data_IF_770043167076
#
_entry.id   IF_770043167076
#
_cell.length_a   1.000
_cell.length_b   1.000
_cell.length_c   1.000
_cell.angle_alpha   90.00
_cell.angle_beta   90.00
_cell.angle_gamma   90.00
#
_symmetry.space_group_name_H-M   'P 1'
#
loop_
_entity.id
_entity.type
_entity.pdbx_description
1 polymer ?
#
# COMPACT_ATOMS: atom_id res chain seq x y z
N UNK A 1 -36.28 6.00 34.93
CA UNK A 1 -35.09 6.87 34.25
C UNK A 1 -34.79 5.81 33.13
N UNK A 2 -34.65 4.67 33.62
CA UNK A 2 -33.67 3.19 32.55
C UNK A 2 -34.08 3.48 31.00
N UNK A 3 -35.31 3.79 30.74
CA UNK A 3 -35.78 3.56 29.05
C UNK A 3 -35.08 4.42 28.22
N UNK A 4 -35.05 6.00 29.16
CA UNK A 4 -34.97 7.08 28.18
C UNK A 4 -33.25 7.09 27.70
N UNK A 5 -32.32 6.59 28.68
CA UNK A 5 -30.91 6.41 28.49
C UNK A 5 -30.63 5.18 27.48
N UNK A 6 -31.37 4.20 27.26
CA UNK A 6 -31.28 2.78 26.29
C UNK A 6 -31.69 3.49 25.01
N UNK A 7 -32.88 4.54 24.88
CA UNK A 7 -33.49 5.18 23.88
C UNK A 7 -32.35 6.16 23.17
N UNK A 8 -31.26 7.14 23.99
CA UNK A 8 -30.44 7.91 23.97
C UNK A 8 -29.33 6.98 23.07
N UNK A 9 -28.81 6.17 23.92
CA UNK A 9 -27.92 5.20 23.29
C UNK A 9 -27.83 4.62 21.97
N UNK A 10 -29.20 3.71 21.34
CA UNK A 10 -29.26 3.53 20.63
C UNK A 10 -29.40 4.39 19.21
N UNK A 11 -30.09 5.88 19.70
CA UNK A 11 -30.17 6.58 18.98
C UNK A 11 -28.67 7.10 18.49
N UNK A 12 -27.58 7.12 19.49
CA UNK A 12 -26.50 7.52 19.04
C UNK A 12 -25.72 6.22 18.34
N UNK A 13 -26.07 5.37 18.47
CA UNK A 13 -25.33 4.23 17.06
C UNK A 13 -26.08 4.20 16.06
N UNK A 14 -27.34 4.91 15.86
CA UNK A 14 -27.69 4.97 15.08
C UNK A 14 -27.15 5.85 14.08
N UNK A 15 -26.77 7.36 14.61
CA UNK A 15 -26.45 8.31 14.18
C UNK A 15 -24.97 8.08 13.70
N UNK A 16 -23.85 6.93 14.24
CA UNK A 16 -22.25 6.83 13.91
C UNK A 16 -22.78 5.74 12.65
N UNK A 17 -23.65 4.75 12.42
CA UNK A 17 -23.98 4.11 11.30
C UNK A 17 -23.85 5.14 10.10
N UNK A 18 -25.54 5.68 10.30
CA UNK A 18 -25.66 6.67 9.15
C UNK A 18 -24.65 7.49 8.32
N UNK A 19 -23.61 8.62 9.42
CA UNK A 19 -22.69 9.12 9.19
C UNK A 19 -21.41 8.02 8.77
N UNK A 20 -21.35 7.07 9.33
CA UNK A 20 -20.32 6.10 8.69
C UNK A 20 -20.97 6.02 7.47
N UNK A 21 -21.95 5.08 7.21
CA UNK A 21 -22.82 5.11 5.31
C UNK A 21 -22.48 6.24 4.83
N UNK A 22 -22.60 7.29 5.17
CA UNK A 22 -22.48 8.50 3.99
C UNK A 22 -20.93 8.80 4.05
N UNK A 23 -20.28 9.06 5.00
CA UNK A 23 -18.81 9.06 4.78
C UNK A 23 -18.33 8.18 3.38
N UNK A 24 -18.97 6.88 3.74
CA UNK A 24 -18.39 5.82 2.08
C UNK A 24 -18.71 5.88 1.13
N UNK A 25 -20.20 6.43 1.01
CA UNK A 25 -20.98 7.06 -0.18
C UNK A 25 -19.90 8.08 -0.66
N UNK A 26 -19.41 9.01 -0.03
CA UNK A 26 -18.85 10.30 -0.37
C UNK A 26 -17.82 9.81 -1.05
N UNK A 27 -16.94 8.91 -0.06
CA UNK A 27 -15.83 8.56 -0.19
C UNK A 27 -15.61 7.31 -2.19
N UNK A 28 -16.40 7.12 -2.14
CA UNK A 28 -17.20 6.08 -3.55
C UNK A 28 -16.79 7.22 -4.26
N UNK A 29 -17.92 8.36 -4.64
CA UNK A 29 -18.14 9.12 -5.36
C UNK A 29 -16.80 10.15 -5.45
N UNK A 30 -16.14 10.04 -4.45
CA UNK A 30 -14.96 10.84 -4.69
C UNK A 30 -13.58 9.89 -5.75
N UNK A 31 -13.36 8.94 -5.48
CA UNK A 31 -12.87 7.70 -5.65
C UNK A 31 -12.93 7.64 -7.58
N UNK A 32 -14.45 7.46 -7.53
CA UNK A 32 -15.09 7.43 -8.93
C UNK A 32 -15.12 8.66 -9.93
N UNK A 33 -14.72 10.07 -9.42
CA UNK A 33 -14.65 10.99 -10.15
C UNK A 33 -12.85 11.07 -10.50
N UNK A 34 -12.18 10.51 -9.82
CA UNK A 34 -10.34 10.54 -9.24
C UNK A 34 -10.46 9.40 -10.68
N UNK A 35 -10.76 8.35 -10.49
CA UNK A 35 -10.29 7.17 -11.86
C UNK A 35 -11.09 7.65 -12.94
N UNK A 36 -12.40 8.50 -13.08
CA UNK A 36 -12.71 8.93 -14.39
C UNK A 36 -11.55 10.28 -14.92
N UNK A 37 -11.08 11.25 -14.43
CA UNK A 37 -9.58 12.14 -14.32
C UNK A 37 -8.71 11.48 -14.83
N UNK A 38 -8.25 10.20 -14.30
CA UNK A 38 -7.26 9.39 -14.83
C UNK A 38 -7.18 8.44 -15.70
N UNK A 39 -8.55 8.50 -16.22
CA UNK A 39 -8.83 7.50 -17.67
C UNK A 39 -8.90 5.77 -17.37
N UNK A 40 -9.57 5.12 -15.92
CA UNK A 40 -9.38 4.28 -15.25
C UNK A 40 -10.63 3.91 -14.96
N UNK A 41 -10.93 2.45 -15.13
CA UNK A 41 -11.92 2.04 -14.33
C UNK A 41 -12.11 1.81 -12.98
N UNK A 42 -13.61 2.00 -12.33
CA UNK A 42 -13.72 1.91 -11.05
C UNK A 42 -14.42 1.27 -10.73
N UNK A 43 -14.50 0.18 -9.40
CA UNK A 43 -14.76 -0.96 -9.11
C UNK A 43 -15.26 -0.92 -7.13
N UNK A 44 -16.01 -0.47 -7.10
CA UNK A 44 -16.72 -0.07 -5.66
C UNK A 44 -16.71 -1.47 -4.77
N UNK A 45 -16.88 -2.18 -5.34
CA UNK A 45 -16.87 -3.88 -4.78
C UNK A 45 -16.19 -4.39 -3.87
N UNK A 46 -16.36 -5.23 -2.65
CA UNK A 46 -15.01 -5.96 -2.37
C UNK A 46 -14.75 -7.04 -3.30
N UNK A 47 -13.75 -7.31 -3.42
CA UNK A 47 -13.01 -8.08 -4.39
C UNK A 47 -11.90 -9.15 -3.59
N UNK A 48 -12.67 -10.38 -3.73
CA UNK A 48 -11.82 -11.25 -2.78
C UNK A 48 -10.88 -12.47 -3.85
N UNK A 49 -10.78 -12.09 -4.59
CA UNK A 49 -9.96 -12.43 -5.61
C UNK A 49 -8.71 -12.13 -5.91
N UNK A 50 -8.95 -10.42 -5.99
CA UNK A 50 -7.64 -9.27 -5.85
C UNK A 50 -6.57 -9.61 -4.63
N UNK A 51 -7.04 -10.36 -3.32
CA UNK A 51 -6.58 -11.06 -2.36
C UNK A 51 -5.50 -12.01 -3.03
N UNK A 52 -6.02 -12.73 -3.37
CA UNK A 52 -5.62 -13.99 -3.55
C UNK A 52 -4.62 -14.08 -4.99
N UNK A 53 -4.93 -12.47 -5.72
CA UNK A 53 -4.12 -12.61 -6.88
C UNK A 53 -2.75 -12.43 -6.77
N UNK A 54 -2.99 -11.40 -5.48
CA UNK A 54 -1.61 -11.08 -5.10
C UNK A 54 -0.82 -10.98 -3.70
N UNK A 55 -1.01 -12.21 -3.50
CA UNK A 55 -0.83 -13.07 -1.91
C UNK A 55 0.36 -13.36 -1.69
N UNK A 56 1.35 -13.14 -2.88
CA UNK A 56 2.81 -13.18 -2.49
C UNK A 56 2.93 -11.78 -2.28
N UNK A 57 2.47 -10.88 -1.98
CA UNK A 57 2.88 -9.34 -1.14
C UNK A 57 2.99 -9.28 0.01
N UNK A 58 3.63 -9.20 0.70
CA UNK A 58 3.53 -9.20 2.49
C UNK A 58 2.06 -8.97 3.19
N UNK A 59 1.85 -7.55 2.73
CA UNK A 59 0.77 -7.29 3.54
C UNK A 59 -0.22 -7.65 2.76
N UNK A 60 -0.38 -8.38 1.78
CA UNK A 60 -1.53 -8.98 0.82
C UNK A 60 -1.87 -10.94 1.60
N UNK A 61 -0.80 -11.14 2.17
CA UNK A 61 -0.98 -12.36 2.26
C UNK A 61 -1.56 -12.75 3.83
N UNK A 62 -1.28 -11.41 4.72
CA UNK A 62 -1.73 -11.42 6.26
C UNK A 62 -3.02 -11.72 6.61
N UNK A 63 -3.05 -12.67 8.00
CA UNK A 63 -4.42 -12.09 8.17
C UNK A 63 -5.30 -12.85 7.57
N UNK A 64 -6.83 -12.86 8.30
CA UNK A 64 -8.07 -13.29 7.78
C UNK A 64 -8.81 -12.68 7.36
N UNK A 65 -9.85 -12.63 6.48
CA UNK A 65 -11.25 -12.10 5.80
C UNK A 65 -10.80 -10.59 4.75
N UNK A 66 -9.35 -11.05 4.13
CA UNK A 66 -8.99 -10.34 3.10
C UNK A 66 -10.09 -10.03 1.79
N UNK A 67 -9.82 -8.37 1.79
CA UNK A 67 -10.44 -8.27 0.25
C UNK A 67 -9.90 -6.93 0.09
N UNK A 68 -9.87 -6.96 -1.34
CA UNK A 68 -9.85 -5.32 -2.05
C UNK A 68 -11.12 -4.94 -1.97
N UNK A 69 -11.47 -3.40 -1.87
CA UNK A 69 -12.30 -2.63 -2.63
C UNK A 69 -12.15 -1.29 -3.13
N UNK A 70 -12.86 -0.69 -3.55
CA UNK A 70 -12.41 1.20 -4.31
C UNK A 70 -11.07 0.85 -4.91
N UNK A 71 -11.37 -0.41 -6.01
CA UNK A 71 -10.24 -0.65 -7.05
C UNK A 71 -11.12 0.36 -8.42
N UNK A 72 -9.35 0.94 -8.53
CA UNK A 72 -8.96 1.73 -10.14
C UNK A 72 -7.99 1.15 -10.73
N UNK A 73 -8.08 0.17 -12.16
CA UNK A 73 -7.37 -0.12 -12.66
C UNK A 73 -7.68 0.30 -14.32
N UNK A 74 -6.95 0.56 -14.82
CA UNK A 74 -6.23 0.90 -16.02
C UNK A 74 -4.76 1.19 -16.31
N UNK A 75 -4.65 1.88 -18.05
CA UNK A 75 -3.33 2.58 -18.52
C UNK A 75 -2.81 3.63 -17.73
N UNK A 76 -1.65 3.93 -17.14
CA UNK A 76 -1.36 5.29 -16.91
C UNK A 76 0.03 5.49 -17.31
N UNK A 77 0.71 6.66 -18.29
CA UNK A 77 1.82 6.72 -18.59
C UNK A 77 1.94 5.54 -19.28
N UNK A 78 1.88 4.74 -19.90
CA UNK A 78 2.05 3.23 -20.60
C UNK A 78 2.25 1.96 -20.02
N UNK A 79 1.94 2.16 -18.48
CA UNK A 79 1.85 1.24 -17.89
C UNK A 79 0.46 0.72 -16.94
N UNK A 80 0.47 -0.41 -16.91
CA UNK A 80 -0.54 -1.39 -16.23
C UNK A 80 -1.05 -1.47 -14.92
N UNK A 81 -2.10 -0.35 -14.36
CA UNK A 81 -1.89 0.18 -12.85
C UNK A 81 -3.52 -0.37 -12.34
N UNK A 82 -2.78 -0.72 -11.08
CA UNK A 82 -4.19 -1.20 -10.15
C UNK A 82 -3.87 -0.48 -8.61
N UNK A 83 -4.93 0.24 -7.99
CA UNK A 83 -5.33 0.93 -6.97
C UNK A 83 -6.23 0.42 -6.57
N UNK A 84 -6.09 0.27 -5.02
CA UNK A 84 -7.51 -0.49 -4.29
C UNK A 84 -7.53 -0.01 -3.26
N UNK A 85 -8.32 0.25 -1.97
CA UNK A 85 -7.81 -0.28 -0.64
C UNK A 85 -8.32 -1.32 -0.14
N UNK A 86 -7.85 -1.62 0.85
CA UNK A 86 -7.21 -3.25 0.79
C UNK A 86 -7.50 -3.31 2.79
N UNK A 87 -8.23 -4.36 2.84
CA UNK A 87 -8.64 -5.10 4.02
C UNK A 87 -8.51 -6.13 4.61
N UNK A 88 -7.84 -6.36 5.86
CA UNK A 88 -7.62 -8.22 6.31
C UNK A 88 -7.97 -7.63 7.87
N UNK A 89 -8.39 -8.47 8.66
CA UNK A 89 -8.26 -8.49 10.13
C UNK A 89 -7.55 -10.03 10.89
N UNK A 90 -7.11 -9.54 12.29
CA UNK A 90 -6.18 -10.74 12.69
C UNK A 90 -7.15 -10.89 14.62
N UNK A 91 -6.49 -11.49 14.57
CA UNK A 91 -7.28 -12.41 16.27
C UNK A 91 -9.00 -12.82 16.12
N UNK A 92 -9.00 -13.50 17.16
CA UNK A 92 -10.35 -13.59 17.18
C UNK A 92 -11.51 -13.05 18.26
N UNK A 93 -12.56 -12.89 18.23
CA UNK A 93 -13.58 -12.75 18.97
C UNK A 93 -13.39 -11.22 19.83
N UNK A 94 -13.12 -11.40 20.59
CA UNK A 94 -13.10 -9.62 21.48
C UNK A 94 -11.76 -9.16 21.28
N UNK A 95 -10.71 -10.03 20.39
CA UNK A 95 -8.95 -9.21 20.23
C UNK A 95 -9.10 -9.28 18.74
N UNK A 96 -9.98 -9.06 18.16
CA UNK A 96 -10.19 -8.81 16.92
C UNK A 96 -9.56 -7.62 16.43
N UNK A 97 -8.83 -7.31 15.46
CA UNK A 97 -8.21 -5.64 15.01
C UNK A 97 -8.54 -6.14 13.30
N UNK A 98 -8.80 -4.68 12.88
CA UNK A 98 -9.11 -4.56 11.46
C UNK A 98 -7.77 -3.53 10.93
N UNK A 99 -7.76 -4.22 10.27
CA UNK A 99 -6.43 -3.20 9.36
C UNK A 99 -6.79 -2.85 7.69
N UNK A 100 -6.49 -1.65 7.56
CA UNK A 100 -6.97 -0.97 6.39
C UNK A 100 -5.30 -0.55 5.56
N UNK A 101 -5.61 -0.47 4.41
CA UNK A 101 -4.18 0.40 3.13
C UNK A 101 -4.90 0.79 2.44
N UNK A 102 -3.86 0.93 1.42
CA UNK A 102 -4.14 1.48 0.09
C UNK A 102 -3.05 0.93 -0.10
N UNK A 103 -3.35 0.10 -1.39
CA UNK A 103 -2.11 -0.15 -2.27
C UNK A 103 -2.27 0.52 -3.98
N UNK A 104 -1.04 0.36 -4.75
CA UNK A 104 -0.94 0.86 -6.30
C UNK A 104 0.23 -0.63 -6.16
N UNK A 105 -0.50 -0.64 -7.16
CA UNK A 105 0.72 -1.91 -8.03
C UNK A 105 0.66 -1.45 -9.65
N UNK A 106 2.21 -1.33 -10.20
CA UNK A 106 2.79 -1.50 -11.29
C UNK A 106 2.97 -2.94 -11.99
N UNK A 107 2.27 -3.12 -12.80
CA UNK A 107 2.48 -4.36 -13.46
C UNK A 107 4.06 -3.96 -14.09
N UNK A 108 4.88 -4.95 -13.73
CA UNK A 108 6.28 -4.98 -14.29
C UNK A 108 6.43 -5.88 -15.73
N UNK A 109 7.51 -5.75 -17.06
CA UNK A 109 7.46 -6.36 -17.65
C UNK A 109 8.04 -8.23 -17.90
N UNK A 110 8.97 -7.76 -16.36
CA UNK A 110 9.84 -9.01 -15.80
C UNK A 110 9.40 -9.22 -14.82
N UNK A 111 9.27 -11.55 -13.97
CA UNK A 111 9.64 -11.21 -13.08
C UNK A 111 10.91 -10.92 -12.22
N UNK A 112 10.80 -10.84 -10.89
CA UNK A 112 11.71 -10.54 -9.79
C UNK A 112 11.70 -10.93 -8.78
N UNK A 113 12.54 -11.03 -7.91
CA UNK A 113 12.60 -11.62 -6.51
C UNK A 113 12.13 -10.90 -5.67
N UNK A 114 11.60 -11.14 -4.75
CA UNK A 114 11.28 -10.61 -3.41
C UNK A 114 11.70 -9.39 -3.12
N UNK A 115 11.54 -8.18 -2.88
CA UNK A 115 12.65 -6.53 -2.21
C UNK A 115 11.11 -5.90 -1.84
N UNK A 116 11.84 -5.50 -0.41
CA UNK A 116 10.65 -4.66 0.50
C UNK A 116 11.81 -3.64 1.18
N UNK A 117 11.21 -3.11 1.23
CA UNK A 117 11.68 -1.38 1.55
C UNK A 117 10.54 -0.50 2.67
N UNK A 118 10.99 -0.51 3.93
CA UNK A 118 10.29 0.58 4.25
C UNK A 118 10.35 1.08 5.05
N UNK A 119 9.71 2.09 6.41
CA UNK A 119 10.55 2.74 7.37
C UNK A 119 10.51 2.08 8.19
N UNK A 120 11.99 2.18 9.10
CA UNK A 120 12.56 1.74 10.20
C UNK A 120 11.76 1.38 11.61
N UNK A 121 10.49 2.49 11.82
CA UNK A 121 9.78 2.58 12.73
C UNK A 121 8.51 1.18 12.38
N UNK A 122 8.44 0.68 11.10
CA UNK A 122 7.51 0.05 10.64
C UNK A 122 7.82 -1.04 10.90
N UNK A 123 9.32 -1.79 10.83
CA UNK A 123 10.12 -2.49 10.59
C UNK A 123 9.67 -3.78 11.78
N UNK A 124 9.46 -3.41 12.55
CA UNK A 124 9.12 -4.27 14.31
C UNK A 124 8.03 -5.17 14.25
N UNK A 125 7.09 -4.86 13.19
CA UNK A 125 5.52 -5.82 13.23
C UNK A 125 6.03 -6.18 11.94
N UNK A 126 7.23 -5.62 10.77
CA UNK A 126 7.07 -6.72 9.64
C UNK A 126 8.10 -8.01 9.87
N UNK A 127 9.36 -7.67 10.64
CA UNK A 127 10.28 -8.46 11.00
C UNK A 127 10.17 -9.93 11.18
N UNK A 128 8.89 -10.24 12.22
CA UNK A 128 8.29 -11.74 12.41
C UNK A 128 8.04 -12.18 11.47
N UNK A 129 7.82 -12.00 10.18
CA UNK A 129 7.15 -12.60 9.29
C UNK A 129 8.03 -13.10 7.94
N UNK A 130 9.02 -12.60 7.39
CA UNK A 130 9.97 -12.92 6.40
C UNK A 130 11.41 -13.70 6.63
N UNK A 131 11.71 -13.42 7.80
CA UNK A 131 12.77 -14.44 7.54
C UNK A 131 13.84 -13.89 6.74
N UNK A 132 14.22 -12.90 6.51
CA UNK A 132 15.58 -12.61 6.02
C UNK A 132 15.99 -10.91 6.82
N UNK A 133 17.49 -11.10 6.75
CA UNK A 133 18.33 -10.05 7.53
C UNK A 133 18.06 -8.80 6.43
N UNK A 134 18.18 -7.68 7.21
CA UNK A 134 18.13 -6.29 6.74
C UNK A 134 19.38 -6.07 5.77
N UNK A 135 19.47 -5.42 4.58
CA UNK A 135 20.25 -5.28 3.93
C UNK A 135 21.05 -3.86 4.62
N UNK A 136 22.21 -3.64 4.95
CA UNK A 136 22.93 -2.24 5.20
C UNK A 136 23.49 -1.74 3.92
N UNK A 137 23.41 -0.38 3.71
CA UNK A 137 23.83 0.43 2.85
C UNK A 137 24.85 1.44 3.28
N UNK A 138 25.97 1.36 2.42
CA UNK A 138 26.43 2.68 2.53
C UNK A 138 26.31 3.80 3.34
N UNK A 139 25.38 4.51 2.99
CA UNK A 139 24.77 5.60 3.51
C UNK A 139 24.14 5.35 4.59
N UNK A 140 24.39 5.73 6.07
CA UNK A 140 24.24 5.54 7.24
C UNK A 140 22.81 6.20 7.83
N UNK A 141 22.33 7.24 6.46
CA UNK A 141 21.35 8.08 6.85
C UNK A 141 20.28 7.12 5.74
N UNK A 142 20.04 6.90 4.91
CA UNK A 142 19.46 5.70 4.32
C UNK A 142 18.73 4.30 5.61
N UNK A 143 20.02 3.61 5.98
CA UNK A 143 20.08 2.82 6.57
C UNK A 143 19.48 2.61 7.83
N UNK A 144 19.12 4.22 8.53
CA UNK A 144 18.54 4.88 9.59
C UNK A 144 16.97 4.83 9.30
N UNK A 145 16.70 5.57 8.40
CA UNK A 145 15.63 5.37 8.02
C UNK A 145 14.75 4.72 7.29
N UNK A 146 15.16 3.76 7.03
CA UNK A 146 14.72 2.41 5.77
C UNK A 146 15.45 1.34 6.48
N UNK A 147 14.50 -0.10 6.18
CA UNK A 147 14.84 -1.30 6.14
C UNK A 147 14.69 -1.76 4.72
N UNK A 148 15.51 -2.44 4.46
CA UNK A 148 15.58 -3.34 3.15
C UNK A 148 15.71 -4.80 3.04
N UNK A 149 14.38 -5.37 2.72
CA UNK A 149 14.85 -6.77 2.30
C UNK A 149 14.59 -7.40 1.20
N UNK A 150 15.67 -8.49 0.88
CA UNK A 150 15.43 -9.41 -0.12
C UNK A 150 16.27 -10.62 0.08
N UNK A 151 15.92 -11.67 -0.75
CA UNK A 151 16.88 -12.74 -0.82
C UNK A 151 17.85 -12.69 -1.46
N UNK A 152 17.67 -11.74 -2.57
CA UNK A 152 18.87 -11.49 -3.51
C UNK A 152 19.57 -9.90 -3.19
N UNK A 153 20.71 -10.26 -2.38
CA UNK A 153 21.43 -8.68 -1.83
C UNK A 153 21.64 -7.68 -3.22
N UNK A 154 22.43 -8.86 -4.25
CA UNK A 154 22.55 -8.38 -5.33
C UNK A 154 21.69 -7.49 -6.14
N UNK A 155 20.48 -7.93 -6.44
CA UNK A 155 18.92 -7.12 -6.49
C UNK A 155 18.38 -6.19 -5.81
N UNK A 156 18.96 -6.01 -4.69
CA UNK A 156 18.58 -4.80 -3.19
C UNK A 156 19.18 -4.03 -4.00
N UNK A 157 20.87 -4.16 -3.88
CA UNK A 157 21.72 -3.10 -4.27
C UNK A 157 21.24 -2.68 -5.72
N UNK A 158 21.39 -3.35 -6.83
CA UNK A 158 20.55 -3.10 -8.11
C UNK A 158 19.62 -2.02 -7.99
N UNK A 159 18.66 -2.42 -7.40
CA UNK A 159 17.46 -1.18 -7.14
C UNK A 159 17.78 -0.27 -5.87
N UNK A 160 18.27 -0.16 -4.96
CA UNK A 160 18.88 0.66 -3.97
C UNK A 160 19.86 1.53 -4.53
N UNK A 161 20.24 1.81 -5.83
CA UNK A 161 21.07 2.91 -6.56
C UNK A 161 21.03 4.00 -5.49
N UNK A 162 22.03 5.19 -5.95
CA UNK A 162 22.11 6.25 -5.10
C UNK A 162 21.18 7.02 -5.49
N UNK A 163 20.21 6.86 -6.88
CA UNK A 163 19.40 7.52 -7.72
C UNK A 163 17.87 7.65 -6.65
N UNK A 164 17.48 6.19 -6.19
CA UNK A 164 17.12 5.67 -5.97
C UNK A 164 16.28 5.92 -3.45
N UNK A 165 18.19 5.84 -3.77
CA UNK A 165 18.01 6.29 -2.15
C UNK A 165 18.35 7.50 -1.68
N UNK A 166 18.78 8.79 -2.97
CA UNK A 166 18.62 9.81 -2.88
C UNK A 166 16.57 10.64 -2.85
N UNK A 167 15.69 9.68 -3.50
CA UNK A 167 14.94 10.10 -3.79
C UNK A 167 14.00 9.49 -2.14
N UNK A 168 14.23 8.63 -1.83
CA UNK A 168 13.50 8.23 -0.99
C UNK A 168 13.62 9.06 0.62
N UNK A 169 15.53 9.40 0.46
CA UNK A 169 15.66 10.39 1.57
C UNK A 169 14.57 11.64 1.61
N UNK A 170 14.58 11.89 0.43
CA UNK A 170 13.89 13.29 -0.07
C UNK A 170 12.34 13.32 0.28
N UNK A 171 11.98 12.41 0.43
CA UNK A 171 10.60 11.64 0.41
C UNK A 171 10.03 11.51 1.97
N UNK A 172 11.06 11.93 2.83
CA UNK A 172 10.99 11.87 4.37
C UNK A 172 11.44 12.89 5.14
N UNK A 173 11.73 14.05 4.38
CA UNK A 173 12.45 15.64 4.73
C UNK A 173 11.36 16.27 5.75
N UNK A 174 9.77 15.43 5.31
CA UNK A 174 8.90 16.64 6.22
C UNK A 174 8.17 15.06 7.05
N UNK A 175 7.57 15.90 8.29
CA UNK A 175 7.05 15.43 9.48
C UNK A 175 5.61 15.04 8.86
N UNK A 176 5.00 15.89 7.75
CA UNK A 176 3.58 15.81 7.29
C UNK A 176 3.63 14.82 5.74
N UNK A 177 4.85 14.39 5.54
CA UNK A 177 4.88 13.51 4.31
C UNK A 177 4.31 12.14 4.93
N UNK A 178 3.88 11.69 3.86
CA UNK A 178 3.42 10.18 4.32
C UNK A 178 4.46 8.94 4.89
N UNK A 179 4.91 9.20 5.98
CA UNK A 179 6.11 8.63 6.54
C UNK A 179 5.78 6.97 6.31
N UNK A 180 5.06 6.49 5.94
CA UNK A 180 4.25 5.41 6.17
C UNK A 180 3.98 4.27 5.04
N UNK A 181 4.68 5.01 3.74
CA UNK A 181 5.16 3.91 2.43
C UNK A 181 6.44 3.24 2.64
N UNK A 182 5.71 1.92 2.13
CA UNK A 182 6.43 1.13 1.71
C UNK A 182 6.04 0.47 0.53
N UNK A 183 7.69 0.13 -0.05
CA UNK A 183 8.04 -0.27 -1.25
C UNK A 183 7.74 -1.76 -1.44
N UNK A 184 7.42 -2.27 -2.65
CA UNK A 184 7.57 -3.88 -2.57
C UNK A 184 7.75 -4.22 -4.00
N UNK A 185 8.76 -4.96 -4.38
CA UNK A 185 8.83 -5.48 -5.75
C UNK A 185 8.94 -7.05 -5.94
N UNK A 186 7.62 -7.72 -6.06
CA UNK A 186 7.91 -9.33 -6.16
C UNK A 186 7.23 -9.74 -6.98
N UNK A 187 7.80 -10.93 -8.19
CA UNK A 187 7.51 -11.61 -9.16
C UNK A 187 7.20 -10.28 -10.44
N UNK A 188 6.28 -10.19 -10.95
CA UNK A 188 5.53 -8.96 -11.70
C UNK A 188 5.21 -7.78 -11.17
N UNK A 189 5.25 -7.10 -10.18
CA UNK A 189 4.56 -6.54 -9.40
C UNK A 189 5.38 -5.42 -8.85
N UNK A 190 5.36 -4.28 -8.93
CA UNK A 190 5.84 -3.05 -8.10
C UNK A 190 4.88 -2.41 -7.45
N UNK A 191 4.79 -2.53 -6.66
CA UNK A 191 3.35 -1.92 -5.48
C UNK A 191 4.35 -1.11 -4.69
N UNK A 192 3.31 0.22 -4.42
CA UNK A 192 3.99 1.04 -2.76
C UNK A 192 2.12 0.43 -2.39
N UNK A 193 2.43 1.10 -0.51
CA UNK A 193 1.18 0.84 0.36
C UNK A 193 1.70 1.49 1.04
N UNK A 194 0.60 1.98 2.01
CA UNK A 194 0.12 3.13 3.02
C UNK A 194 -0.71 2.48 3.69
N UNK A 195 -0.41 2.60 5.36
CA UNK A 195 -0.49 2.13 6.25
C UNK A 195 -2.19 2.81 6.88
N UNK A 196 -2.74 3.47 5.62
CA UNK A 196 -4.39 3.71 6.18
C UNK A 196 -4.67 3.94 4.24
N UNK A 197 -5.93 3.99 4.28
CA UNK A 197 -6.91 4.58 3.39
C UNK A 197 -6.67 5.94 2.95
N UNK A 198 -6.08 5.93 1.74
CA UNK A 198 -5.80 7.64 1.71
C UNK A 198 -6.52 8.30 1.31
N UNK A 199 -6.40 9.46 0.98
CA UNK A 199 -7.81 10.45 1.03
C UNK A 199 -7.54 10.55 -0.40
N UNK A 200 -8.77 11.19 -1.34
CA UNK A 200 -9.00 10.74 -2.49
C UNK A 200 -7.75 12.34 -3.67
N UNK A 201 -7.60 13.06 -2.91
CA UNK A 201 -6.87 13.68 -3.53
C UNK A 201 -5.40 13.34 -3.20
N UNK A 202 -5.04 12.30 -2.58
CA UNK A 202 -4.00 12.01 -2.34
C UNK A 202 -3.51 10.55 -3.32
N UNK A 203 -4.60 10.37 -4.08
CA UNK A 203 -4.36 9.19 -5.30
C UNK A 203 -3.62 9.54 -6.46
N UNK A 204 -3.78 10.50 -7.47
CA UNK A 204 -3.43 10.84 -8.19
C UNK A 204 -1.70 11.10 -7.69
N UNK A 205 -0.99 12.09 -6.63
CA UNK A 205 0.10 12.22 -6.51
C UNK A 205 1.14 10.58 -6.19
N UNK A 206 -0.04 9.89 -4.92
CA UNK A 206 1.03 8.71 -5.18
C UNK A 206 1.43 7.72 -6.23
N UNK A 207 0.20 7.84 -7.16
CA UNK A 207 0.41 7.26 -8.28
C UNK A 207 1.45 7.83 -9.39
N UNK A 208 1.98 9.11 -9.40
CA UNK A 208 3.03 9.56 -9.74
C UNK A 208 4.17 9.13 -9.31
N UNK A 209 3.75 9.19 -7.61
CA UNK A 209 5.43 8.46 -7.09
C UNK A 209 5.28 7.10 -7.61
N UNK A 210 4.33 6.35 -7.62
CA UNK A 210 4.79 5.14 -7.81
C UNK A 210 5.37 4.93 -9.15
N UNK A 211 5.01 5.90 -9.94
CA UNK A 211 5.73 5.76 -12.07
C UNK A 211 7.33 6.15 -11.56
N UNK A 212 7.57 7.23 -10.52
CA UNK A 212 8.84 8.01 -10.35
C UNK A 212 9.83 6.75 -9.54
N UNK A 213 9.01 6.13 -8.87
CA UNK A 213 9.89 4.83 -8.22
C UNK A 213 10.17 3.66 -9.05
N UNK A 214 9.13 3.77 -10.52
CA UNK A 214 9.78 2.86 -11.33
C UNK A 214 10.70 3.26 -12.32
N UNK A 215 10.35 4.44 -12.79
CA UNK A 215 11.77 5.03 -13.49
C UNK A 215 12.83 5.25 -12.92
N UNK A 216 13.08 4.73 -11.55
CA UNK A 216 14.46 5.14 -10.84
C UNK A 216 15.10 3.40 -10.89
N UNK A 217 14.06 2.69 -11.50
CA UNK A 217 14.58 0.58 -11.57
C UNK A 217 15.65 1.08 -12.79
N UNK A 218 16.74 0.40 -13.07
CA UNK A 218 17.99 0.40 -14.11
C UNK A 218 17.66 -0.35 -15.12
N UNK A 219 17.43 0.31 -16.28
CA UNK A 219 17.16 -0.30 -17.48
C UNK A 219 17.47 -1.92 -17.37
N UNK A 220 19.04 -1.91 -17.22
CA UNK A 220 19.51 -3.56 -17.47
C UNK A 220 18.86 -4.35 -16.67
N UNK A 221 17.85 -4.24 -15.71
CA UNK A 221 16.82 -5.40 -14.63
C UNK A 221 15.80 -5.88 -15.83
N UNK A 222 15.26 -5.04 -16.92
CA UNK A 222 14.33 -5.66 -17.67
C UNK A 222 14.97 -5.99 -18.69
N UNK A 223 16.20 -5.88 -19.19
CA UNK A 223 17.14 -6.37 -20.35
C UNK A 223 17.81 -7.96 -20.40
N UNK A 224 17.84 -8.34 -19.55
CA UNK A 224 18.30 -9.50 -18.98
C UNK A 224 17.70 -10.48 -18.83
N UNK A 225 17.50 -11.24 -20.22
CA UNK A 225 16.53 -12.24 -20.53
C UNK A 225 17.51 -13.90 -19.92
#
# INVERSE_FOLDING_TARGET
MEPLFFIGFVVIIIVILVAGYISSLKRREAMAAVAAKLGMQFMPNKDRYMARRYNFLDKLRRGSNRYAYNVLSGTYQGHEILIFDYHYKTGSGKNTHHYYFSFFILQLPASFPELIICPEGIFSKIAQAVGYDDIDFESHEFSRKFCVRSPNKKFAYDVCNARMIEYLLSSVRSPKDNTDLSIEIEERALAISFNSCLAPDKIEPNLNRLITVRSLLPDYLFTRR
#
